data_IF_675181624684
#
_entry.id   IF_675181624684
#
_cell.length_a   1.000
_cell.length_b   1.000
_cell.length_c   1.000
_cell.angle_alpha   90.00
_cell.angle_beta   90.00
_cell.angle_gamma   90.00
#
_symmetry.space_group_name_H-M   'P 1'
#
loop_
_entity.id
_entity.type
_entity.pdbx_description
1 polymer ?
#
# COMPACT_ATOMS: atom_id res chain seq x y z
N UNK A 1 -13.34 20.15 33.45
CA UNK A 1 -13.86 19.51 32.30
C UNK A 1 -13.30 18.00 31.98
N UNK A 2 -14.34 16.74 32.00
CA UNK A 2 -13.75 15.74 31.98
C UNK A 2 -13.80 15.82 30.23
N UNK A 3 -12.88 15.47 29.87
CA UNK A 3 -12.35 14.81 28.04
C UNK A 3 -13.09 13.64 28.08
N UNK A 4 -14.66 13.31 27.75
CA UNK A 4 -14.98 12.21 26.90
C UNK A 4 -13.73 11.54 26.48
N UNK A 5 -13.14 10.26 26.38
CA UNK A 5 -12.49 9.74 25.25
C UNK A 5 -13.38 8.76 25.13
N UNK A 6 -13.69 8.79 23.60
CA UNK A 6 -14.67 8.25 22.34
C UNK A 6 -13.41 6.95 22.42
N UNK A 7 -13.74 5.85 22.71
CA UNK A 7 -12.77 4.55 22.65
C UNK A 7 -13.48 4.58 20.48
N UNK A 8 -11.76 3.98 20.06
CA UNK A 8 -12.14 3.44 18.70
C UNK A 8 -13.24 2.48 18.26
N UNK A 9 -13.47 1.64 19.31
CA UNK A 9 -14.48 0.73 19.71
C UNK A 9 -15.70 1.42 20.09
N UNK A 10 -15.86 2.16 20.13
CA UNK A 10 -17.14 3.42 20.57
C UNK A 10 -17.82 3.76 19.09
N UNK A 11 -16.84 4.19 17.95
CA UNK A 11 -17.48 4.53 16.60
C UNK A 11 -17.97 3.87 15.64
N UNK A 12 -18.54 4.04 15.21
CA UNK A 12 -19.43 3.03 13.66
C UNK A 12 -18.59 2.86 13.07
N UNK A 13 -19.16 1.87 12.05
CA UNK A 13 -18.06 1.13 11.08
C UNK A 13 -17.63 2.50 9.59
N UNK A 14 -18.61 3.55 9.54
CA UNK A 14 -18.34 4.38 8.99
C UNK A 14 -17.68 5.23 9.09
N UNK A 15 -17.59 5.71 10.39
CA UNK A 15 -16.46 6.58 11.05
C UNK A 15 -15.75 6.05 11.03
N UNK A 16 -14.93 4.66 11.20
CA UNK A 16 -13.91 4.14 11.04
C UNK A 16 -12.77 4.17 9.81
N UNK A 17 -14.00 3.94 8.90
CA UNK A 17 -13.44 3.63 7.65
C UNK A 17 -13.36 5.04 7.19
N UNK A 18 -13.70 6.46 7.35
CA UNK A 18 -13.74 7.56 6.91
C UNK A 18 -11.72 8.05 7.56
N UNK A 19 -11.82 7.28 8.79
CA UNK A 19 -10.66 8.31 9.75
C UNK A 19 -9.27 7.36 8.80
N UNK A 20 -9.65 5.99 8.95
CA UNK A 20 -8.54 5.04 8.45
C UNK A 20 -8.21 5.34 6.99
N UNK A 21 -9.32 5.74 6.21
CA UNK A 21 -9.20 6.53 4.62
C UNK A 21 -8.04 7.44 4.34
N UNK A 22 -7.86 8.44 5.71
CA UNK A 22 -7.28 9.76 5.32
C UNK A 22 -5.84 9.15 6.26
N UNK A 23 -5.82 7.82 6.62
CA UNK A 23 -3.97 7.95 7.00
C UNK A 23 -3.20 6.60 5.57
N UNK A 24 -2.08 6.96 6.10
CA UNK A 24 -1.20 5.73 5.04
C UNK A 24 -1.92 4.26 5.02
N UNK A 25 -2.43 4.01 4.27
CA UNK A 25 -3.17 2.33 4.33
C UNK A 25 -2.22 1.83 5.37
N UNK A 26 -0.71 1.21 4.76
CA UNK A 26 0.16 0.55 4.74
C UNK A 26 0.22 0.61 6.69
N UNK A 27 0.05 1.98 7.12
CA UNK A 27 0.08 2.08 8.49
C UNK A 27 -0.88 1.18 9.25
N UNK A 28 -1.94 1.59 8.83
CA UNK A 28 -3.50 0.93 9.34
C UNK A 28 -3.72 -0.43 9.12
N UNK A 29 -3.50 -1.28 8.12
CA UNK A 29 -3.02 -2.80 8.25
C UNK A 29 -2.01 -2.84 8.42
N UNK A 30 -0.81 -2.55 8.82
CA UNK A 30 0.46 -3.37 10.14
C UNK A 30 -0.16 -2.82 11.66
N UNK A 31 -0.90 -2.29 11.45
CA UNK A 31 -1.16 -1.66 12.81
C UNK A 31 -2.38 -2.59 13.51
N UNK A 32 -3.31 -2.71 12.66
CA UNK A 32 -4.70 -2.86 13.06
C UNK A 32 -5.11 -4.56 12.88
N UNK A 33 -4.40 -4.66 11.27
CA UNK A 33 -5.00 -6.05 10.97
C UNK A 33 -4.64 -7.19 12.18
N UNK A 34 -5.07 -8.10 12.27
CA UNK A 34 -5.46 -9.41 12.91
C UNK A 34 -5.60 -9.13 14.50
N UNK A 35 -5.70 -7.55 14.88
CA UNK A 35 -6.22 -7.66 16.51
C UNK A 35 -7.47 -7.75 16.65
N UNK A 36 -8.57 -7.56 15.63
CA UNK A 36 -9.73 -7.59 16.30
C UNK A 36 -10.85 -7.87 14.46
N UNK A 37 -11.70 -8.79 14.39
CA UNK A 37 -12.38 -9.29 14.05
C UNK A 37 -13.45 -8.06 13.17
N UNK A 38 -13.51 -7.23 13.77
CA UNK A 38 -14.26 -6.14 13.11
C UNK A 38 -13.48 -5.38 12.55
N UNK A 39 -12.21 -4.88 13.22
CA UNK A 39 -10.96 -4.29 12.15
C UNK A 39 -11.00 -5.06 11.35
N UNK A 40 -10.63 -6.10 11.07
CA UNK A 40 -10.42 -6.84 9.84
C UNK A 40 -11.55 -6.79 8.81
N UNK A 41 -12.54 -7.22 9.10
CA UNK A 41 -13.74 -6.74 8.33
C UNK A 41 -13.61 -5.83 7.68
N UNK A 42 -13.35 -4.62 8.23
CA UNK A 42 -13.45 -3.17 8.21
C UNK A 42 -12.12 -3.24 6.92
N UNK A 43 -11.39 -3.39 7.12
CA UNK A 43 -9.74 -3.58 6.71
C UNK A 43 -9.72 -4.56 5.52
N UNK A 44 -10.26 -5.43 5.34
CA UNK A 44 -10.57 -6.21 4.17
C UNK A 44 -11.60 -5.55 3.04
N UNK A 45 -12.16 -4.61 3.39
CA UNK A 45 -13.13 -4.15 2.32
C UNK A 45 -12.73 -3.60 1.54
N UNK A 46 -13.51 -3.78 -0.07
CA UNK A 46 -12.83 -2.92 -1.25
C UNK A 46 -12.32 -1.78 -1.14
N UNK A 47 -13.22 -0.73 -0.40
CA UNK A 47 -12.64 0.91 -0.90
C UNK A 47 -11.04 0.48 -0.24
N UNK A 48 -11.29 0.08 1.10
CA UNK A 48 -10.00 0.27 1.66
C UNK A 48 -8.50 -0.02 1.01
N UNK A 49 -8.89 -1.47 0.31
CA UNK A 49 -7.93 -2.67 -0.19
C UNK A 49 -7.58 -2.51 -1.53
N UNK A 50 -8.31 -1.77 -2.30
CA UNK A 50 -7.91 -1.50 -3.58
C UNK A 50 -7.06 -0.71 -3.85
N UNK A 51 -6.24 0.33 -3.50
CA UNK A 51 -5.40 0.91 -3.84
C UNK A 51 -4.48 1.32 -2.71
N UNK A 52 -3.46 0.55 -2.67
CA UNK A 52 -2.22 0.39 -1.72
C UNK A 52 -1.15 1.20 -2.10
N UNK A 53 -0.52 1.81 -1.14
CA UNK A 53 0.17 3.25 -0.87
C UNK A 53 1.41 2.51 0.14
N UNK A 54 2.82 1.91 -0.61
CA UNK A 54 4.09 1.85 0.17
C UNK A 54 4.80 2.60 -0.31
N UNK A 55 5.25 3.80 0.13
CA UNK A 55 6.02 4.78 -0.01
C UNK A 55 6.73 4.87 1.48
N UNK A 56 8.22 5.39 1.24
CA UNK A 56 8.52 5.73 2.94
C UNK A 56 8.23 7.67 2.92
N UNK A 57 7.75 7.81 3.81
CA UNK A 57 7.22 8.80 4.14
C UNK A 57 8.44 10.19 4.04
N UNK A 58 8.59 10.60 3.70
CA UNK A 58 9.76 11.81 3.57
C UNK A 58 9.76 12.64 4.71
N UNK A 59 8.47 12.96 5.23
CA UNK A 59 8.22 13.80 6.63
C UNK A 59 7.85 13.52 7.89
N UNK A 60 7.70 12.40 8.38
CA UNK A 60 7.69 11.58 9.51
C UNK A 60 8.87 11.51 9.92
N UNK A 61 9.31 12.16 10.88
CA UNK A 61 11.01 12.37 11.86
C UNK A 61 11.01 10.85 12.39
N UNK A 62 9.75 10.73 12.93
CA UNK A 62 9.44 9.37 13.25
C UNK A 62 9.32 7.71 12.21
N UNK A 63 10.74 7.40 12.27
CA UNK A 63 11.37 5.87 11.69
C UNK A 63 10.21 5.32 11.49
N UNK A 64 9.05 5.14 10.71
CA UNK A 64 8.19 4.03 11.53
C UNK A 64 7.64 3.14 9.63
N UNK A 65 8.47 2.67 9.29
CA UNK A 65 8.65 1.86 8.09
C UNK A 65 10.32 1.18 8.07
N UNK A 66 10.49 0.68 8.85
CA UNK A 66 12.08 -0.56 8.68
C UNK A 66 11.64 -1.53 7.92
N UNK A 67 12.64 -1.63 7.57
CA UNK A 67 12.73 -3.41 6.48
C UNK A 67 11.93 -4.53 7.42
N UNK A 68 11.71 -4.62 8.51
CA UNK A 68 11.42 -5.62 8.99
C UNK A 68 9.60 -5.54 9.43
N UNK A 69 9.30 -4.01 8.94
CA UNK A 69 7.68 -3.91 9.36
C UNK A 69 7.56 -4.55 8.03
N UNK A 70 8.02 -3.99 7.04
CA UNK A 70 8.30 -4.07 5.56
C UNK A 70 7.76 -5.44 5.54
N UNK A 71 8.81 -6.33 5.79
CA UNK A 71 8.83 -7.84 5.69
C UNK A 71 7.62 -8.57 6.72
N UNK A 72 7.67 -8.26 7.52
CA UNK A 72 6.16 -8.86 8.02
C UNK A 72 4.51 -8.67 7.34
N UNK A 73 4.82 -7.12 6.80
CA UNK A 73 3.92 -6.64 5.94
C UNK A 73 3.54 -7.41 4.85
N UNK A 74 4.87 -7.85 4.16
CA UNK A 74 4.60 -8.76 2.82
C UNK A 74 4.03 -10.33 3.17
N UNK A 75 5.01 -10.63 4.45
CA UNK A 75 4.51 -12.26 4.67
C UNK A 75 3.14 -12.26 4.87
N UNK A 76 2.43 -11.26 6.01
CA UNK A 76 1.71 -12.05 7.22
C UNK A 76 0.35 -11.09 5.95
N UNK A 77 0.39 -9.88 5.74
CA UNK A 77 -0.80 -8.88 5.55
C UNK A 77 -0.96 -9.10 3.90
N UNK A 78 0.34 -8.93 3.03
CA UNK A 78 -0.09 -8.80 1.36
C UNK A 78 -0.43 -9.72 1.01
N UNK A 79 -0.08 -11.26 1.42
CA UNK A 79 -0.79 -12.79 0.49
C UNK A 79 -2.50 -12.81 0.92
N UNK A 80 -3.36 -11.76 2.36
CA UNK A 80 -4.49 -11.89 2.21
C UNK A 80 -5.60 -10.82 1.66
N UNK A 81 -4.63 -10.12 1.08
CA UNK A 81 -4.94 -8.95 0.30
C UNK A 81 -4.82 -8.78 -0.71
N UNK A 82 -3.61 -9.27 -1.18
CA UNK A 82 -3.31 -9.37 -2.76
C UNK A 82 -4.12 -9.35 -3.92
N UNK A 83 -4.94 -10.25 -3.47
CA UNK A 83 -6.22 -10.69 -4.59
C UNK A 83 -7.16 -9.78 -4.42
N UNK A 84 -7.27 -8.20 -3.70
CA UNK A 84 -8.11 -7.21 -3.87
C UNK A 84 -7.49 -6.19 -4.42
N UNK A 85 -6.34 -6.14 -4.53
CA UNK A 85 -5.26 -4.86 -4.81
C UNK A 85 -5.29 -4.38 -6.33
N UNK A 86 -5.87 -3.37 -6.92
CA UNK A 86 -6.01 -2.91 -7.83
C UNK A 86 -5.29 -2.29 -8.60
N UNK A 87 -4.56 -1.19 -7.38
CA UNK A 87 -3.50 0.03 -7.79
C UNK A 87 -2.63 -0.59 -6.52
N UNK A 88 -1.14 -0.23 -6.95
CA UNK A 88 -0.15 -0.23 -6.27
C UNK A 88 0.42 0.84 -6.60
N UNK A 89 1.09 1.80 -5.76
CA UNK A 89 1.99 2.56 -5.67
C UNK A 89 3.23 2.24 -4.34
N UNK A 90 4.24 2.08 -4.92
CA UNK A 90 6.03 1.33 -4.35
C UNK A 90 6.81 2.12 -5.29
N UNK A 91 7.67 2.29 -3.81
CA UNK A 91 8.82 2.69 -4.13
C UNK A 91 9.97 1.33 -4.48
N UNK A 92 10.90 2.13 -5.53
CA UNK A 92 11.98 0.85 -5.96
C UNK A 92 12.54 0.33 -4.99
N UNK A 93 13.13 0.47 -3.96
CA UNK A 93 13.53 -0.16 -3.18
C UNK A 93 12.83 -0.65 -1.95
N UNK A 94 11.49 -1.40 -2.29
CA UNK A 94 10.88 -2.60 -2.36
C UNK A 94 10.14 -3.50 -3.51
N UNK A 95 10.73 -3.13 -4.72
CA UNK A 95 9.94 -3.54 -5.64
C UNK A 95 9.78 -5.80 -6.13
N UNK A 96 11.55 -5.57 -4.71
CA UNK A 96 12.01 -7.18 -5.07
C UNK A 96 11.26 -8.08 -4.38
N UNK A 97 10.88 -7.46 -2.87
CA UNK A 97 9.90 -7.93 -2.10
C UNK A 97 8.45 -8.36 -2.16
N UNK A 98 8.17 -6.61 -2.96
CA UNK A 98 6.23 -6.66 -3.80
C UNK A 98 6.09 -7.52 -4.93
N UNK A 99 6.75 -7.81 -5.46
CA UNK A 99 6.71 -8.62 -6.94
C UNK A 99 7.58 -10.21 -6.48
N UNK A 100 7.22 -10.85 -5.10
CA UNK A 100 7.31 -11.92 -5.04
C UNK A 100 6.02 -12.15 -4.78
N UNK A 101 4.83 -11.56 -4.72
CA UNK A 101 3.47 -11.71 -4.31
C UNK A 101 2.81 -11.59 -5.71
N UNK A 102 1.73 -12.30 -6.15
CA UNK A 102 0.70 -11.98 -7.50
C UNK A 102 -0.62 -11.29 -6.94
N UNK A 103 -0.57 -10.56 -8.17
CA UNK A 103 -1.35 -9.65 -8.01
C UNK A 103 -2.38 -9.78 -9.38
N UNK A 104 -3.65 -10.87 -9.05
CA UNK A 104 -4.46 -11.19 -9.66
C UNK A 104 -5.49 -10.10 -11.02
N UNK A 105 -5.48 -8.96 -10.11
CA UNK A 105 -6.50 -8.25 -10.06
C UNK A 105 -6.02 -6.48 -10.53
N UNK A 106 -4.33 -6.48 -10.57
CA UNK A 106 -3.94 -5.37 -10.59
C UNK A 106 -3.76 -5.21 -12.15
N UNK A 107 -4.30 -3.47 -12.00
CA UNK A 107 -4.17 -2.70 -13.09
C UNK A 107 -3.58 -1.65 -13.16
N UNK A 108 -2.73 -1.05 -12.07
CA UNK A 108 -2.16 -0.18 -12.43
C UNK A 108 -1.12 -0.31 -11.26
N UNK A 109 0.18 0.28 -11.08
CA UNK A 109 1.30 -0.10 -11.30
C UNK A 109 1.99 1.16 -11.13
N UNK A 110 2.45 2.29 -10.13
CA UNK A 110 3.47 3.35 -9.65
C UNK A 110 4.53 2.93 -8.83
N UNK A 111 5.65 3.42 -9.85
CA UNK A 111 7.20 2.90 -8.90
C UNK A 111 7.70 4.29 -8.75
N UNK A 112 8.10 4.32 -7.39
CA UNK A 112 8.50 5.88 -7.14
C UNK A 112 9.93 5.45 -6.47
N UNK A 113 10.48 6.72 -6.81
CA UNK A 113 12.20 6.68 -6.77
C UNK A 113 13.21 6.10 -6.80
N UNK A 114 12.76 5.95 -8.34
CA UNK A 114 13.25 4.96 -9.47
C UNK A 114 14.40 5.58 -10.04
N UNK A 115 15.66 5.25 -9.88
CA UNK A 115 16.34 5.16 -10.32
C UNK A 115 16.45 5.41 -11.34
N UNK A 116 17.24 6.60 -12.44
CA UNK A 116 17.24 6.64 -13.69
C UNK A 116 17.98 5.52 -14.58
N UNK A 117 18.95 5.28 -13.57
CA UNK A 117 19.36 3.96 -14.87
C UNK A 117 19.16 2.84 -15.28
N UNK A 118 18.21 2.62 -13.88
CA UNK A 118 17.47 1.18 -14.07
C UNK A 118 15.97 1.45 -15.23
N UNK A 119 15.67 2.76 -14.87
CA UNK A 119 14.50 3.05 -15.22
C UNK A 119 15.12 2.21 -17.10
N UNK A 120 16.13 2.81 -17.97
CA UNK A 120 17.08 2.29 -19.38
C UNK A 120 16.37 0.42 -19.36
N UNK A 121 16.89 0.13 -18.32
CA UNK A 121 17.17 -1.68 -18.43
C UNK A 121 15.53 -2.19 -18.34
N UNK A 122 14.55 -1.43 -17.70
CA UNK A 122 12.71 -1.86 -17.39
C UNK A 122 12.40 -1.72 -18.88
N UNK A 123 13.00 -0.55 -19.26
CA UNK A 123 11.98 0.02 -20.81
C UNK A 123 12.77 -0.86 -21.74
N UNK A 124 13.48 -0.93 -21.77
CA UNK A 124 14.62 -1.87 -23.13
C UNK A 124 13.85 -3.41 -23.02
N UNK A 125 13.56 -3.90 -21.73
CA UNK A 125 13.53 -5.12 -21.56
C UNK A 125 11.56 -5.25 -22.28
N UNK A 126 10.95 -4.59 -22.56
CA UNK A 126 9.61 -4.61 -23.31
C UNK A 126 8.77 -5.06 -22.41
N UNK A 127 8.85 -5.15 -21.06
CA UNK A 127 7.70 -6.01 -20.63
C UNK A 127 6.47 -5.41 -20.06
N UNK A 128 6.10 -4.00 -20.50
CA UNK A 128 5.41 -3.13 -20.30
C UNK A 128 4.47 -2.27 -21.89
N UNK A 129 3.11 -1.91 -21.75
CA UNK A 129 2.19 -1.75 -22.77
C UNK A 129 1.99 -0.33 -22.93
N UNK A 130 2.00 0.36 -21.69
CA UNK A 130 1.98 2.06 -21.49
C UNK A 130 3.03 2.51 -20.30
N UNK A 131 3.90 3.04 -20.67
CA UNK A 131 4.01 4.06 -19.38
C UNK A 131 4.57 5.53 -19.44
N UNK A 132 4.47 6.15 -18.31
CA UNK A 132 4.46 8.03 -18.14
C UNK A 132 5.82 7.82 -17.14
N UNK A 133 6.99 8.35 -17.69
CA UNK A 133 7.89 9.05 -16.65
C UNK A 133 7.84 9.89 -16.65
N UNK A 134 7.93 10.89 -15.13
CA UNK A 134 7.81 12.70 -14.70
C UNK A 134 8.37 12.12 -13.22
N UNK A 135 9.29 12.89 -13.22
CA UNK A 135 9.78 13.34 -11.93
C UNK A 135 10.52 12.00 -11.04
N UNK A 136 10.93 10.44 -11.68
CA UNK A 136 11.13 10.06 -10.76
C UNK A 136 9.54 8.88 -10.56
N UNK A 137 9.04 8.69 -11.48
CA UNK A 137 7.44 8.42 -10.91
C UNK A 137 7.34 7.41 -12.50
N UNK A 138 7.34 6.28 -12.19
CA UNK A 138 6.78 5.41 -13.68
C UNK A 138 5.47 5.06 -13.19
N UNK A 139 4.25 5.26 -14.28
CA UNK A 139 3.45 4.65 -13.97
C UNK A 139 3.03 3.72 -15.00
N UNK A 140 2.62 2.08 -15.05
CA UNK A 140 2.42 1.19 -15.40
C UNK A 140 1.04 0.97 -15.41
N UNK A 141 0.39 1.05 -16.67
CA UNK A 141 -1.17 0.67 -16.61
C UNK A 141 -1.18 -0.56 -18.02
N UNK A 142 -1.76 -1.65 -17.46
CA UNK A 142 -2.19 -3.03 -18.21
C UNK A 142 -3.49 -2.63 -19.04
N UNK A 143 -3.43 -2.65 -20.27
CA UNK A 143 -4.77 -2.16 -21.30
C UNK A 143 -4.95 -3.66 -21.50
N UNK A 144 -6.44 -3.55 -20.88
CA UNK A 144 -7.49 -4.97 -21.25
C UNK A 144 -7.65 -4.71 -22.94
#
# INVERSE_FOLDING_TARGET
>A
MEHSCVQLEDLPDEILLIIFQNLPNCDVLYSFMGLNERLDTILNDRIFTRNLTLIKSVHSSSNQFTDTIFDRFCFEILPKINHKIERLNIESSFMERIFATSYPNLHALSLYNFPPETACEVFCANLFQKYFLNNQKLIITRII
#
